data_IF_750329576451
#
_entry.id   IF_750329576451
#
_cell.length_a   1.000
_cell.length_b   1.000
_cell.length_c   1.000
_cell.angle_alpha   90.00
_cell.angle_beta   90.00
_cell.angle_gamma   90.00
#
_symmetry.space_group_name_H-M   'P 1'
#
loop_
_entity.id
_entity.type
_entity.pdbx_description
1 polymer ?
#
# COMPACT_ATOMS: atom_id res chain seq x y z
N UNK A 1 20.16 1.39 -58.09
CA UNK A 1 20.32 0.00 -57.74
C UNK A 1 21.36 -0.80 -58.01
N UNK A 2 21.49 -1.01 -56.36
CA UNK A 2 20.99 -1.56 -55.76
C UNK A 2 20.99 -1.47 -54.23
N UNK A 3 19.81 -0.99 -53.01
CA UNK A 3 20.17 -0.57 -51.93
C UNK A 3 19.99 -2.34 -51.23
N UNK A 4 21.04 -3.03 -50.47
CA UNK A 4 21.40 -4.14 -49.55
C UNK A 4 20.62 -3.11 -48.62
N UNK A 5 19.04 -3.67 -48.11
CA UNK A 5 18.64 -3.92 -47.00
C UNK A 5 19.23 -4.71 -45.84
N UNK A 6 20.01 -4.77 -45.15
CA UNK A 6 20.07 -4.99 -43.53
C UNK A 6 19.16 -5.46 -43.19
N UNK A 7 18.19 -7.03 -43.01
CA UNK A 7 17.30 -7.26 -42.40
C UNK A 7 17.59 -7.00 -40.99
N UNK A 8 16.74 -6.07 -40.79
CA UNK A 8 16.35 -5.56 -39.00
C UNK A 8 16.34 -7.24 -38.74
N UNK A 9 16.88 -7.86 -37.48
CA UNK A 9 16.62 -8.44 -36.85
C UNK A 9 14.75 -8.65 -35.95
N UNK A 10 13.75 -8.21 -36.36
CA UNK A 10 13.01 -8.31 -35.83
C UNK A 10 12.22 -9.56 -35.22
N UNK A 11 13.06 -9.81 -34.14
CA UNK A 11 12.98 -11.03 -33.59
C UNK A 11 13.07 -11.07 -31.90
N UNK A 12 12.56 -10.23 -30.91
CA UNK A 12 13.27 -10.45 -29.37
C UNK A 12 11.91 -9.35 -28.80
N UNK A 13 11.00 -8.87 -29.30
CA UNK A 13 10.09 -8.08 -28.63
C UNK A 13 8.87 -9.10 -28.05
N UNK A 14 9.34 -9.91 -27.41
CA UNK A 14 8.30 -10.89 -26.35
C UNK A 14 7.38 -9.85 -25.57
N UNK A 15 6.02 -9.98 -25.65
CA UNK A 15 5.04 -9.17 -25.43
C UNK A 15 5.29 -9.65 -23.92
N UNK A 16 6.24 -8.95 -23.06
CA UNK A 16 6.41 -8.68 -21.49
C UNK A 16 5.26 -8.56 -20.61
N UNK A 17 4.46 -9.51 -20.74
CA UNK A 17 3.70 -9.71 -19.60
C UNK A 17 3.91 -10.78 -18.67
N UNK A 18 3.34 -10.39 -17.27
CA UNK A 18 3.51 -11.25 -16.13
C UNK A 18 3.10 -12.57 -16.73
N UNK A 19 3.38 -13.77 -16.66
CA UNK A 19 3.06 -15.27 -17.13
C UNK A 19 1.64 -15.11 -15.73
N UNK A 20 1.01 -16.54 -16.01
CA UNK A 20 -0.38 -16.57 -15.27
C UNK A 20 0.02 -17.40 -13.85
N UNK A 21 1.31 -18.27 -13.80
CA UNK A 21 1.93 -18.65 -12.71
C UNK A 21 2.43 -17.16 -11.81
N UNK A 22 3.21 -16.11 -12.60
CA UNK A 22 3.49 -15.13 -12.14
C UNK A 22 2.45 -14.41 -11.24
N UNK A 23 1.62 -14.14 -12.15
CA UNK A 23 0.19 -13.37 -11.45
C UNK A 23 -0.45 -14.13 -10.42
N UNK A 24 -0.70 -15.49 -10.28
CA UNK A 24 -1.33 -16.53 -9.33
C UNK A 24 -1.02 -16.28 -7.93
N UNK A 25 1.10 -16.81 -8.15
CA UNK A 25 1.68 -16.80 -6.83
C UNK A 25 2.50 -15.19 -6.43
N UNK A 26 2.06 -14.23 -7.19
CA UNK A 26 1.86 -12.62 -6.73
C UNK A 26 0.63 -12.82 -5.47
N UNK A 27 -0.23 -12.88 -6.25
CA UNK A 27 -1.85 -12.78 -5.18
C UNK A 27 -1.55 -13.58 -3.81
N UNK A 28 -1.53 -15.17 -4.16
CA UNK A 28 -1.77 -15.82 -3.07
C UNK A 28 -0.25 -15.22 -2.29
N UNK A 29 1.00 -15.03 -2.48
CA UNK A 29 1.75 -14.36 -1.38
C UNK A 29 1.12 -13.33 -1.00
N UNK A 30 0.80 -12.10 -1.38
CA UNK A 30 0.35 -11.20 -1.42
C UNK A 30 -0.91 -11.88 0.10
N UNK A 31 -1.85 -12.03 -0.05
CA UNK A 31 -3.05 -12.96 0.42
C UNK A 31 -2.36 -13.68 1.83
N UNK A 32 -1.46 -14.31 1.55
CA UNK A 32 -0.72 -14.88 2.63
C UNK A 32 -0.07 -13.78 3.67
N UNK A 33 0.73 -13.33 2.83
CA UNK A 33 1.31 -12.07 3.72
C UNK A 33 0.23 -11.10 4.71
N UNK A 34 -0.36 -10.67 4.11
CA UNK A 34 -1.71 -10.02 4.59
C UNK A 34 -2.15 -11.12 6.07
N UNK A 35 -2.85 -12.16 5.35
CA UNK A 35 -2.99 -13.20 6.73
C UNK A 35 -2.13 -13.36 7.81
N UNK A 36 -1.12 -13.49 7.56
CA UNK A 36 -0.09 -13.31 8.49
C UNK A 36 0.05 -12.35 9.35
N UNK A 37 -0.17 -11.59 8.68
CA UNK A 37 0.03 -10.37 9.13
C UNK A 37 -1.20 -9.71 10.22
N UNK A 38 -2.11 -10.36 9.54
CA UNK A 38 -3.47 -10.13 10.62
C UNK A 38 -3.69 -10.68 12.14
N UNK A 39 -3.29 -12.22 11.86
CA UNK A 39 -2.70 -12.75 12.89
C UNK A 39 -1.60 -12.51 14.06
N UNK A 40 -0.87 -11.44 13.34
CA UNK A 40 0.18 -10.85 14.35
C UNK A 40 -0.50 -10.10 14.96
N UNK A 41 -0.99 -8.93 14.45
CA UNK A 41 -1.74 -7.97 14.86
C UNK A 41 -3.23 -8.35 16.15
N UNK A 42 -3.46 -8.62 15.51
CA UNK A 42 -5.16 -9.74 16.30
C UNK A 42 -4.54 -10.18 17.48
N UNK A 43 -2.95 -10.86 17.79
CA UNK A 43 -2.45 -11.54 18.68
C UNK A 43 -1.60 -10.50 19.81
N UNK A 44 -1.24 -9.35 18.78
CA UNK A 44 -0.49 -8.33 19.61
C UNK A 44 -1.24 -7.62 20.62
N UNK A 45 -2.63 -7.48 19.63
CA UNK A 45 -3.71 -6.76 21.14
C UNK A 45 -4.40 -7.21 21.58
N UNK A 46 -4.04 -8.83 22.19
CA UNK A 46 -4.54 -9.82 22.79
C UNK A 46 -5.84 -9.97 22.66
N UNK A 47 -6.64 -10.09 21.29
CA UNK A 47 -7.92 -10.83 20.35
C UNK A 47 -7.27 -12.36 20.05
N UNK A 48 -8.76 -13.16 20.18
CA UNK A 48 -8.91 -14.38 20.31
C UNK A 48 -8.15 -14.45 18.43
N UNK A 49 -7.33 -15.45 18.42
CA UNK A 49 -6.93 -15.34 16.94
C UNK A 49 -7.93 -16.57 16.25
N UNK A 50 -8.18 -16.50 15.50
CA UNK A 50 -9.71 -17.91 14.96
C UNK A 50 -8.40 -19.24 14.41
N UNK A 51 -9.35 -20.35 14.73
CA UNK A 51 -8.84 -21.37 15.11
C UNK A 51 -8.40 -22.17 13.82
N UNK A 52 -8.92 -21.35 12.43
CA UNK A 52 -8.95 -21.68 11.05
C UNK A 52 -8.06 -20.30 10.85
N UNK A 53 -7.49 -20.62 9.55
CA UNK A 53 -6.69 -19.62 8.73
C UNK A 53 -7.28 -19.26 7.49
N UNK A 54 -8.76 -20.40 7.50
CA UNK A 54 -9.73 -19.59 6.07
C UNK A 54 -9.78 -18.25 5.89
N UNK A 55 -9.90 -18.11 4.97
CA UNK A 55 -9.49 -16.32 4.39
C UNK A 55 -10.77 -15.64 4.87
N UNK A 56 -12.16 -16.38 5.62
CA UNK A 56 -13.14 -15.82 5.83
C UNK A 56 -13.23 -15.40 7.08
N UNK A 57 -12.62 -15.89 7.61
CA UNK A 57 -12.43 -16.09 9.35
C UNK A 57 -11.57 -14.88 9.73
N UNK A 58 -10.44 -14.96 9.16
CA UNK A 58 -9.34 -13.87 9.28
C UNK A 58 -9.88 -12.41 8.61
N UNK A 59 -10.82 -12.36 7.72
CA UNK A 59 -11.38 -11.48 6.90
C UNK A 59 -12.36 -10.92 8.36
N UNK A 60 -12.90 -11.89 8.90
CA UNK A 60 -14.02 -11.35 10.36
C UNK A 60 -13.41 -11.29 11.47
N UNK A 61 -11.71 -11.58 11.39
CA UNK A 61 -11.29 -10.83 12.84
C UNK A 61 -10.88 -9.35 11.99
N UNK A 62 -10.44 -9.17 10.99
CA UNK A 62 -10.11 -7.74 10.26
C UNK A 62 -11.03 -6.93 10.92
N UNK A 63 -12.76 -7.46 10.45
CA UNK A 63 -13.29 -6.35 10.65
C UNK A 63 -14.04 -6.32 11.50
N UNK A 64 -13.59 -6.52 13.21
CA UNK A 64 -13.57 -6.55 14.53
C UNK A 64 -12.61 -5.40 14.90
N UNK A 65 -11.26 -4.57 14.18
CA UNK A 65 -9.93 -4.38 14.18
C UNK A 65 -10.50 -3.10 14.10
N UNK A 66 -10.31 -1.79 14.57
CA UNK A 66 -10.16 -0.53 14.03
C UNK A 66 -8.72 -0.32 14.21
N UNK A 67 -8.20 -0.36 12.45
CA UNK A 67 -6.31 -0.25 12.48
C UNK A 67 -5.97 1.22 12.61
N UNK A 68 -4.79 1.43 13.33
CA UNK A 68 -4.27 2.29 13.56
C UNK A 68 -3.18 2.73 12.45
N UNK A 69 -2.46 3.75 12.13
CA UNK A 69 -1.13 3.85 10.99
C UNK A 69 -0.22 2.67 11.00
N UNK A 70 0.50 2.22 12.39
CA UNK A 70 0.95 0.56 12.07
C UNK A 70 0.14 -0.06 11.71
N UNK A 71 -0.42 -0.27 12.28
CA UNK A 71 -1.43 -1.68 11.44
C UNK A 71 -1.03 -1.58 10.21
N UNK A 72 -1.72 -0.47 9.84
CA UNK A 72 -1.65 -0.28 8.08
C UNK A 72 -0.56 -0.40 6.98
N UNK A 73 0.33 -0.03 7.87
CA UNK A 73 2.00 -0.23 7.39
C UNK A 73 2.50 -1.26 7.18
N UNK A 74 1.85 -2.24 8.43
CA UNK A 74 2.22 -3.42 8.85
C UNK A 74 1.96 -4.91 7.51
N UNK A 75 0.13 -4.22 7.77
CA UNK A 75 0.00 -5.00 6.79
C UNK A 75 0.16 -4.67 5.18
N UNK A 76 0.27 -3.64 5.02
CA UNK A 76 1.08 -3.45 3.57
C UNK A 76 2.40 -3.78 3.33
N UNK A 77 3.50 -3.62 4.06
CA UNK A 77 5.00 -4.11 3.78
C UNK A 77 4.74 -5.63 3.78
N UNK A 78 3.97 -6.73 4.33
CA UNK A 78 3.71 -8.13 4.66
C UNK A 78 2.79 -8.89 3.57
N UNK A 79 1.67 -7.49 2.57
CA UNK A 79 1.91 -8.31 1.81
C UNK A 79 2.50 -7.74 0.42
N UNK A 80 3.06 -6.80 0.84
CA UNK A 80 4.37 -6.44 -0.53
C UNK A 80 5.42 -7.63 -0.39
N UNK A 81 6.01 -7.87 0.67
CA UNK A 81 6.98 -9.00 1.23
C UNK A 81 6.31 -10.06 0.25
N UNK A 82 4.97 -10.48 0.95
CA UNK A 82 4.31 -11.92 0.38
C UNK A 82 4.12 -12.28 -1.56
N UNK A 83 3.53 -10.81 -1.98
CA UNK A 83 4.00 -10.39 -3.33
C UNK A 83 5.15 -10.52 -4.06
N UNK A 84 5.74 -10.05 -3.61
CA UNK A 84 7.25 -10.11 -4.23
C UNK A 84 7.76 -11.04 -3.73
N UNK A 85 8.09 -12.38 -2.69
CA UNK A 85 8.44 -13.43 -2.56
C UNK A 85 7.86 -14.05 -3.92
N UNK A 86 6.44 -14.79 -3.86
CA UNK A 86 5.66 -15.03 -4.97
C UNK A 86 5.87 -14.86 -6.27
N UNK A 87 6.35 -13.36 -6.80
CA UNK A 87 6.44 -12.95 -7.90
C UNK A 87 7.89 -13.32 -8.35
N UNK A 88 8.84 -13.30 -7.37
CA UNK A 88 10.43 -13.41 -7.69
C UNK A 88 10.40 -15.54 -8.04
N UNK A 89 9.77 -15.90 -6.90
CA UNK A 89 9.86 -17.23 -7.02
C UNK A 89 9.43 -18.35 -8.57
N UNK A 90 8.53 -17.58 -9.23
CA UNK A 90 8.26 -17.78 -10.39
C UNK A 90 8.58 -17.04 -12.06
N UNK A 91 9.10 -15.49 -11.25
CA UNK A 91 9.85 -14.97 -12.51
C UNK A 91 11.28 -14.41 -11.62
N UNK A 92 12.33 -15.18 -11.50
CA UNK A 92 13.33 -14.43 -10.83
C UNK A 92 14.13 -13.33 -12.18
N UNK A 93 14.02 -13.66 -13.16
CA UNK A 93 15.00 -12.84 -14.14
C UNK A 93 14.37 -11.81 -13.89
N UNK A 94 12.84 -10.88 -13.40
CA UNK A 94 12.49 -9.63 -13.05
C UNK A 94 12.81 -9.45 -11.39
N UNK A 95 13.36 -10.43 -10.55
CA UNK A 95 13.58 -9.90 -9.68
C UNK A 95 13.77 -8.28 -9.26
N UNK A 96 14.43 -7.54 -9.72
CA UNK A 96 15.11 -6.50 -9.61
C UNK A 96 14.12 -5.21 -9.71
N UNK A 97 13.11 -5.48 -11.24
CA UNK A 97 12.10 -4.59 -10.99
C UNK A 97 11.20 -4.73 -9.88
N UNK A 98 11.32 -5.50 -9.53
CA UNK A 98 10.10 -5.93 -8.36
C UNK A 98 9.89 -5.61 -7.32
N UNK A 99 11.59 -5.69 -6.96
CA UNK A 99 12.33 -4.88 -5.92
C UNK A 99 12.35 -4.17 -5.35
N UNK A 100 12.15 -3.05 -6.66
CA UNK A 100 12.21 -1.52 -7.11
C UNK A 100 10.71 -1.11 -6.63
N UNK A 101 9.63 -1.92 -7.35
CA UNK A 101 8.75 -1.42 -7.24
C UNK A 101 7.79 -1.70 -5.90
N UNK A 102 8.22 -3.17 -5.15
CA UNK A 102 8.20 -3.46 -3.31
C UNK A 102 8.32 -1.81 -2.81
N UNK A 103 10.13 -1.31 -3.18
CA UNK A 103 10.26 -0.24 -2.28
C UNK A 103 9.98 1.02 -2.16
N UNK A 104 9.53 1.29 -3.77
CA UNK A 104 8.96 2.22 -4.29
C UNK A 104 7.22 2.49 -3.76
N UNK A 105 6.77 1.30 -3.52
CA UNK A 105 5.11 1.31 -3.17
C UNK A 105 5.27 1.56 -2.03
N UNK A 106 6.12 0.74 -1.24
CA UNK A 106 5.98 0.64 0.31
C UNK A 106 6.30 2.04 0.56
N UNK A 107 7.19 2.56 0.80
CA UNK A 107 7.89 3.49 1.39
C UNK A 107 6.54 4.98 0.63
N UNK A 108 6.54 4.59 -1.01
CA UNK A 108 6.05 6.18 -1.31
C UNK A 108 4.32 6.25 -1.17
N UNK A 109 3.85 5.22 -1.15
CA UNK A 109 2.31 5.23 -1.25
C UNK A 109 1.81 4.58 0.55
N UNK A 110 2.43 4.09 1.11
CA UNK A 110 1.50 3.37 2.47
C UNK A 110 2.78 4.04 4.06
N UNK A 111 4.07 4.12 3.32
CA UNK A 111 4.40 4.33 5.02
C UNK A 111 4.51 6.11 5.25
N UNK A 112 4.76 6.83 4.45
CA UNK A 112 4.34 8.30 4.23
C UNK A 112 3.24 8.65 4.58
N UNK A 113 2.35 8.05 3.28
CA UNK A 113 0.61 8.72 3.76
C UNK A 113 0.16 8.55 4.95
N UNK A 114 0.35 7.25 5.60
CA UNK A 114 -0.54 6.70 7.17
C UNK A 114 0.29 7.72 8.14
N UNK A 115 1.90 7.60 7.80
CA UNK A 115 2.52 8.51 9.44
C UNK A 115 1.96 9.85 8.91
N UNK A 116 2.23 10.40 7.81
CA UNK A 116 1.46 11.89 8.06
C UNK A 116 -0.15 12.15 8.16
N UNK A 117 -1.09 11.29 7.68
CA UNK A 117 -2.45 11.08 8.24
C UNK A 117 -2.23 11.00 9.95
N UNK A 118 -1.90 10.15 10.76
CA UNK A 118 -1.98 10.01 11.96
C UNK A 118 -1.15 11.24 12.92
N UNK A 119 0.02 12.58 11.89
CA UNK A 119 0.36 13.25 12.35
C UNK A 119 -0.22 14.52 11.97
N UNK A 120 -0.68 14.63 11.58
CA UNK A 120 -2.51 15.81 11.14
C UNK A 120 -3.69 15.48 12.26
N UNK A 121 -4.27 13.88 12.18
CA UNK A 121 -4.79 13.91 13.65
C UNK A 121 -4.32 14.18 14.74
N UNK A 122 -3.08 14.20 15.20
CA UNK A 122 -2.09 14.50 16.30
C UNK A 122 -1.78 15.88 16.14
N UNK A 123 -1.83 16.44 15.11
CA UNK A 123 -2.19 18.19 15.14
C UNK A 123 -2.75 18.62 15.74
N UNK A 124 -4.32 18.26 15.22
CA UNK A 124 -5.58 19.06 15.55
C UNK A 124 -5.57 18.36 17.54
N UNK A 125 -5.17 17.55 18.19
CA UNK A 125 -5.23 17.41 19.44
C UNK A 125 -4.50 17.89 20.23
N UNK A 126 -3.14 18.30 19.49
CA UNK A 126 -2.31 19.26 20.19
C UNK A 126 -2.53 21.15 20.24
N UNK A 127 -3.54 21.02 19.29
CA UNK A 127 -3.97 22.52 18.98
C UNK A 127 -5.32 23.08 19.41
N UNK A 128 -5.52 22.04 19.91
CA UNK A 128 -6.69 21.68 20.81
C UNK A 128 -6.12 22.03 21.88
N UNK A 129 -5.44 21.05 22.28
CA UNK A 129 -4.87 21.07 23.78
C UNK A 129 -4.62 22.55 24.26
N UNK A 130 -3.43 23.05 23.81
CA UNK A 130 -2.18 24.44 23.71
C UNK A 130 -3.71 25.44 23.53
N UNK A 131 -4.34 25.60 22.58
CA UNK A 131 -4.88 26.87 21.84
C UNK A 131 -6.27 26.96 21.89
N UNK A 132 -7.00 25.68 22.50
CA UNK A 132 -8.20 24.94 22.42
C UNK A 132 -9.38 25.68 21.28
N UNK A 133 -8.78 25.46 20.12
CA UNK A 133 -9.08 25.46 19.03
C UNK A 133 -7.61 24.99 17.54
N UNK A 134 -8.71 24.31 16.80
CA UNK A 134 -9.56 24.13 16.45
C UNK A 134 -10.48 23.25 17.48
N UNK A 135 -11.67 22.98 17.75
CA UNK A 135 -12.30 21.59 18.86
C UNK A 135 -11.86 20.49 17.77
N UNK A 136 -12.15 19.10 18.58
CA UNK A 136 -11.41 17.89 18.47
C UNK A 136 -12.73 17.42 17.69
N UNK A 137 -13.68 17.71 16.57
CA UNK A 137 -14.68 16.83 16.30
C UNK A 137 -14.02 15.82 15.17
N UNK A 138 -14.99 15.11 14.42
CA UNK A 138 -15.13 13.75 13.68
C UNK A 138 -14.69 15.00 11.79
N UNK A 139 -15.61 15.62 11.89
CA UNK A 139 -15.46 16.50 10.62
C UNK A 139 -13.97 17.04 10.52
N UNK A 140 -13.47 17.82 11.57
CA UNK A 140 -12.13 18.32 12.01
C UNK A 140 -11.11 17.82 12.03
N UNK A 141 -11.35 15.99 12.54
CA UNK A 141 -10.45 15.25 12.49
C UNK A 141 -10.00 14.65 11.15
N UNK A 142 -11.06 14.49 10.79
CA UNK A 142 -11.40 14.30 9.32
C UNK A 142 -10.58 14.94 8.31
N UNK A 143 -10.24 15.94 8.37
CA UNK A 143 -10.20 17.12 7.62
C UNK A 143 -8.70 17.51 7.88
N UNK A 144 -7.65 17.62 9.01
CA UNK A 144 -6.32 17.53 9.16
C UNK A 144 -5.92 15.85 8.96
N UNK A 145 -6.53 14.89 9.13
CA UNK A 145 -6.41 13.97 9.15
C UNK A 145 -6.03 13.61 7.13
N UNK A 146 -6.99 14.33 6.18
CA UNK A 146 -7.28 14.33 5.10
C UNK A 146 -5.62 15.36 4.23
N UNK A 147 -5.85 16.69 5.18
CA UNK A 147 -4.62 17.60 4.82
C UNK A 147 -3.29 16.77 5.32
N UNK A 148 -3.39 15.52 6.35
CA UNK A 148 -1.89 14.96 6.57
C UNK A 148 -1.90 14.27 5.53
N UNK A 149 -2.81 13.38 4.83
CA UNK A 149 -2.87 12.44 3.86
C UNK A 149 -2.58 13.16 2.63
N UNK A 150 -2.57 14.24 2.48
CA UNK A 150 -2.40 14.93 0.96
C UNK A 150 -0.57 15.45 1.22
N UNK A 151 -1.03 15.53 1.96
CA UNK A 151 0.72 16.08 2.44
C UNK A 151 1.42 14.85 2.43
N UNK A 152 1.70 13.60 2.86
CA UNK A 152 2.52 12.65 2.96
C UNK A 152 2.02 11.80 1.44
N UNK A 153 1.75 11.77 0.42
CA UNK A 153 0.87 11.66 -0.99
C UNK A 153 2.07 12.52 -1.66
N UNK A 154 2.15 13.80 -1.61
CA UNK A 154 3.41 14.52 -2.06
C UNK A 154 4.60 14.59 -1.62
N UNK A 155 4.76 14.05 -0.40
CA UNK A 155 5.70 14.04 0.05
C UNK A 155 6.61 12.60 -0.26
N UNK A 156 5.53 11.45 -0.64
CA UNK A 156 6.30 10.46 -0.54
C UNK A 156 6.06 9.97 -1.80
N UNK A 157 5.77 10.92 -2.82
CA UNK A 157 6.46 10.94 -4.41
C UNK A 157 7.64 11.56 -4.53
N UNK A 158 7.88 12.40 -3.84
CA UNK A 158 9.36 13.26 -3.80
C UNK A 158 10.48 12.45 -3.04
N UNK A 159 9.82 11.37 -1.97
CA UNK A 159 10.98 10.45 -1.23
C UNK A 159 11.18 9.08 -2.61
N UNK A 160 10.37 8.69 -3.18
CA UNK A 160 10.36 7.97 -4.33
C UNK A 160 11.04 8.28 -5.58
N UNK A 161 11.02 10.13 -6.00
CA UNK A 161 11.96 10.36 -6.73
C UNK A 161 13.31 10.05 -6.08
N UNK A 162 13.56 10.38 -5.11
CA UNK A 162 15.14 10.66 -4.05
C UNK A 162 15.37 8.78 -4.42
N UNK A 163 14.46 7.50 -3.89
CA UNK A 163 14.89 5.93 -4.06
C UNK A 163 15.32 6.13 -5.97
N UNK A 164 14.04 6.47 -6.27
CA UNK A 164 14.34 5.95 -8.09
C UNK A 164 15.45 7.11 -8.47
N UNK A 165 16.40 7.96 -8.21
CA UNK A 165 17.08 8.61 -8.73
C UNK A 165 18.84 8.26 -7.74
N UNK A 166 18.46 7.89 -6.84
CA UNK A 166 19.82 7.45 -5.82
C UNK A 166 19.94 6.01 -5.59
N UNK A 167 19.22 5.22 -5.27
CA UNK A 167 19.28 3.74 -4.96
C UNK A 167 19.14 3.59 -6.64
N UNK A 168 17.92 3.19 -7.57
CA UNK A 168 17.98 2.86 -9.06
C UNK A 168 18.59 3.23 -10.07
N UNK A 169 19.07 4.37 -9.54
CA UNK A 169 19.97 5.22 -10.76
C UNK A 169 19.18 5.70 -11.95
N UNK A 170 17.78 5.84 -11.49
CA UNK A 170 16.68 6.40 -12.68
C UNK A 170 16.18 7.49 -12.68
N UNK A 171 16.31 8.46 -13.27
CA UNK A 171 15.57 9.94 -13.82
C UNK A 171 14.11 9.88 -14.33
N UNK A 172 13.25 9.23 -13.73
CA UNK A 172 11.99 8.79 -13.85
C UNK A 172 11.01 10.11 -13.23
N UNK A 173 11.18 11.46 -13.51
CA UNK A 173 10.30 12.51 -13.26
C UNK A 173 8.75 11.78 -13.72
N UNK A 174 7.93 11.67 -12.50
CA UNK A 174 6.69 11.31 -13.04
C UNK A 174 5.44 12.60 -12.02
N UNK A 175 4.48 13.40 -12.79
CA UNK A 175 3.63 13.90 -11.89
C UNK A 175 2.63 13.09 -11.51
N UNK A 176 2.12 13.35 -10.41
CA UNK A 176 0.60 12.69 -10.18
C UNK A 176 -0.58 12.91 -11.13
N UNK A 177 -1.05 11.67 -11.47
CA UNK A 177 -2.04 11.84 -12.42
C UNK A 177 -3.56 11.18 -10.95
N UNK A 178 -4.27 11.61 -11.76
CA UNK A 178 -5.83 11.16 -10.93
C UNK A 178 -5.55 9.65 -10.64
N UNK A 179 -5.45 8.90 -11.71
CA UNK A 179 -4.87 7.61 -11.47
C UNK A 179 -4.20 6.92 -10.38
N UNK A 180 -3.45 7.56 -10.09
CA UNK A 180 -2.48 7.89 -8.58
C UNK A 180 -3.14 7.95 -7.56
N UNK A 181 -3.92 9.15 -7.47
CA UNK A 181 -4.97 9.08 -6.16
C UNK A 181 -6.12 8.04 -6.28
N UNK A 182 -6.58 8.01 -7.46
CA UNK A 182 -7.34 6.64 -7.15
C UNK A 182 -6.83 5.27 -6.46
N UNK A 183 -6.08 5.18 -6.91
CA UNK A 183 -4.68 3.76 -5.83
C UNK A 183 -4.94 3.80 -4.40
N UNK A 184 -4.80 5.34 -4.07
CA UNK A 184 -4.80 5.67 -2.37
C UNK A 184 -6.31 5.18 -1.69
N UNK A 185 -7.18 5.04 -2.61
CA UNK A 185 -8.47 4.48 -1.44
C UNK A 185 -8.20 4.22 0.08
N UNK A 186 -8.00 3.17 0.11
CA UNK A 186 -7.06 2.66 1.61
C UNK A 186 -6.56 3.13 2.38
N UNK A 187 -6.00 4.41 2.02
CA UNK A 187 -5.27 5.50 2.87
C UNK A 187 -6.96 6.40 2.84
N UNK A 188 -7.53 6.70 2.42
CA UNK A 188 -8.93 7.54 2.26
C UNK A 188 -9.70 6.53 3.59
N UNK A 189 -9.64 5.53 3.35
CA UNK A 189 -10.46 4.46 4.70
C UNK A 189 -9.96 4.94 5.90
N UNK A 190 -8.11 4.85 5.48
CA UNK A 190 -7.43 5.07 6.92
C UNK A 190 -8.04 6.41 7.80
N UNK A 191 -8.16 7.55 6.89
CA UNK A 191 -8.14 8.81 7.56
C UNK A 191 -9.91 8.33 8.23
N UNK A 192 -10.88 7.86 7.30
CA UNK A 192 -12.15 7.88 7.40
C UNK A 192 -12.23 6.94 9.07
N UNK A 193 -11.26 5.91 9.60
CA UNK A 193 -11.32 4.85 10.35
C UNK A 193 -10.85 5.62 11.23
N UNK A 194 -9.67 6.44 11.23
CA UNK A 194 -8.96 7.02 12.38
C UNK A 194 -10.24 8.36 13.32
N UNK A 195 -10.86 9.25 12.35
CA UNK A 195 -11.24 10.42 12.28
C UNK A 195 -12.73 9.75 13.05
N UNK A 196 -13.27 8.96 13.02
CA UNK A 196 -14.56 8.51 13.33
C UNK A 196 -14.56 7.57 14.60
N UNK A 197 -13.99 6.69 15.17
CA UNK A 197 -13.89 5.50 15.81
C UNK A 197 -15.25 5.13 16.22
N UNK A 198 -16.00 3.91 16.42
CA UNK A 198 -16.85 3.92 17.06
C UNK A 198 -18.37 3.47 15.99
N UNK A 199 -17.72 4.04 14.82
CA UNK A 199 -19.02 5.02 14.04
C UNK A 199 -19.52 3.72 13.02
N UNK A 200 -20.19 3.25 12.07
CA UNK A 200 -20.78 2.29 11.14
C UNK A 200 -19.90 2.67 9.94
N UNK A 201 -19.39 4.06 9.85
CA UNK A 201 -18.38 4.64 8.25
C UNK A 201 -17.69 4.02 8.63
N UNK A 202 -17.14 3.96 9.61
CA UNK A 202 -15.30 3.84 10.43
C UNK A 202 -14.92 1.95 10.51
N UNK A 203 -16.22 1.66 10.91
CA UNK A 203 -16.42 -0.21 11.06
C UNK A 203 -16.45 -0.86 9.05
N UNK A 204 -17.25 0.14 8.56
CA UNK A 204 -17.36 -0.02 7.38
C UNK A 204 -16.03 -0.19 6.40
N UNK A 205 -15.25 1.01 6.78
CA UNK A 205 -13.65 1.78 5.94
C UNK A 205 -12.59 0.83 6.37
N UNK A 206 -12.73 0.43 7.73
CA UNK A 206 -11.97 -0.75 7.72
C UNK A 206 -12.20 -2.04 7.46
N UNK A 207 -13.21 -2.46 6.44
CA UNK A 207 -13.54 -3.58 6.39
C UNK A 207 -12.24 -4.02 4.88
N UNK A 208 -12.37 -2.63 3.95
CA UNK A 208 -11.94 -2.61 2.54
C UNK A 208 -10.11 -2.10 2.84
N UNK A 209 -9.86 -1.63 3.97
CA UNK A 209 -8.15 -1.88 4.08
C UNK A 209 -7.67 -3.11 4.12
N UNK A 210 -7.81 -4.30 4.46
CA UNK A 210 -7.46 -5.08 4.19
C UNK A 210 -6.99 -5.61 2.96
N UNK A 211 -8.66 -5.73 2.12
CA UNK A 211 -8.59 -6.30 0.74
C UNK A 211 -7.93 -5.59 -0.55
N UNK A 212 -7.91 -4.12 -0.01
CA UNK A 212 -7.17 -3.16 -0.51
C UNK A 212 -5.60 -3.23 -0.73
N UNK A 213 -5.42 -3.95 0.19
CA UNK A 213 -3.89 -4.17 0.95
C UNK A 213 -3.03 -5.93 -0.24
N UNK A 214 -3.87 -5.87 -1.18
CA UNK A 214 -3.49 -7.62 -1.26
C UNK A 214 -3.54 -6.78 -3.06
N UNK A 215 -4.16 -6.04 -3.58
CA UNK A 215 -3.44 -5.22 -4.72
C UNK A 215 -1.96 -4.48 -4.67
N UNK A 216 -1.57 -3.83 -3.76
CA UNK A 216 -0.16 -3.54 -3.84
C UNK A 216 0.35 -4.56 -3.82
N UNK A 217 0.88 -5.54 -3.46
CA UNK A 217 1.82 -6.89 -3.37
C UNK A 217 1.83 -7.83 -4.61
N UNK A 218 0.71 -8.01 -5.02
CA UNK A 218 0.18 -8.38 -6.52
C UNK A 218 0.91 -7.18 -7.98
N UNK A 219 0.44 -6.27 -7.80
CA UNK A 219 1.11 -5.40 -8.75
C UNK A 219 2.81 -5.69 -8.74
N UNK A 220 3.56 -5.37 -7.15
CA UNK A 220 5.23 -5.63 -7.20
C UNK A 220 5.61 -7.05 -7.65
N UNK A 221 4.65 -8.30 -7.46
CA UNK A 221 5.13 -8.82 -7.28
C UNK A 221 4.81 -9.48 -9.18
N UNK A 222 4.44 -8.90 -9.67
CA UNK A 222 3.51 -9.02 -11.02
C UNK A 222 4.77 -8.01 -12.09
N UNK A 223 5.25 -7.25 -11.45
CA UNK A 223 6.77 -6.06 -12.11
C UNK A 223 7.70 -6.77 -13.00
N UNK A 224 7.64 -6.27 -14.23
CA UNK A 224 9.01 -6.79 -15.19
C UNK A 224 9.36 -5.43 -15.54
#
# INVERSE_FOLDING_TARGET
MSITVNSFNINNTQNNRPNFSTKAASAAGSLLGLTASAVCITKARGLKVPASLKTREVVDVFKKIEFNEKDVITMASSSIAGGLTGGVLTDPQNTKAKTKEGIVQLVGNYVFPSLFVGAGMKLNKTLFSKYKYPPVTRAIQFAFGTAGFISGVLFGNKISQLINKYLFKEDSYRKLSWKDWAVQADNVCLVTSMAAPGTNIAKTASKFIPVAHIIPGYCVGTKF
#
